data_IF_213470211525
#
_entry.id   IF_213470211525
#
_cell.length_a   1.000
_cell.length_b   1.000
_cell.length_c   1.000
_cell.angle_alpha   90.00
_cell.angle_beta   90.00
_cell.angle_gamma   90.00
#
_symmetry.space_group_name_H-M   'P 1'
#
loop_
_entity.id
_entity.type
_entity.pdbx_description
1 polymer ?
#
# COMPACT_ATOMS: atom_id res chain seq x y z
N UNK A 1 -18.32 -2.60 0.49
CA UNK A 1 -17.74 -1.86 1.63
C UNK A 1 -19.35 -0.77 1.60
N UNK A 2 -20.26 -0.54 1.98
CA UNK A 2 -21.12 0.55 1.74
C UNK A 2 -20.64 1.72 2.52
N UNK A 3 -20.70 3.00 1.98
CA UNK A 3 -19.97 3.97 2.52
C UNK A 3 -20.17 4.32 3.90
N UNK A 4 -21.23 4.03 4.64
CA UNK A 4 -22.26 4.34 5.82
C UNK A 4 -20.96 3.76 6.85
N UNK A 5 -20.25 2.69 6.17
CA UNK A 5 -19.36 2.00 7.06
C UNK A 5 -17.86 2.79 7.01
N UNK A 6 -17.91 3.75 6.63
CA UNK A 6 -16.05 4.35 6.41
C UNK A 6 -16.64 6.03 7.02
N UNK A 7 -15.17 6.46 8.19
CA UNK A 7 -14.83 7.44 8.37
C UNK A 7 -13.88 8.08 7.30
N UNK A 8 -14.78 9.13 7.10
CA UNK A 8 -14.16 10.16 6.11
C UNK A 8 -13.15 10.84 6.88
N UNK A 9 -13.59 11.71 7.99
CA UNK A 9 -12.45 12.08 8.76
C UNK A 9 -11.12 11.44 9.18
N UNK A 10 -11.20 10.65 9.64
CA UNK A 10 -9.76 9.41 10.28
C UNK A 10 -9.95 8.71 9.08
N UNK A 11 -10.39 8.27 7.65
CA UNK A 11 -10.23 7.18 6.73
C UNK A 11 -9.54 6.28 7.05
N UNK A 12 -10.85 5.63 7.91
CA UNK A 12 -10.79 4.32 8.56
C UNK A 12 -12.34 3.51 8.67
N UNK A 13 -12.12 2.11 8.50
CA UNK A 13 -13.34 1.26 8.65
C UNK A 13 -13.84 1.65 10.19
N UNK A 14 -15.40 2.25 9.99
CA UNK A 14 -16.49 2.36 11.07
C UNK A 14 -16.17 1.38 12.21
N UNK A 15 -16.56 1.36 13.46
CA UNK A 15 -17.28 0.50 14.47
C UNK A 15 -15.91 -0.17 14.69
N UNK A 16 -16.20 -1.70 15.64
CA UNK A 16 -15.25 -2.69 16.40
C UNK A 16 -15.30 -3.55 16.03
N UNK A 17 -15.90 -3.87 14.77
CA UNK A 17 -16.07 -5.42 14.40
C UNK A 17 -14.56 -5.59 14.20
N UNK A 18 -14.58 -7.55 14.30
CA UNK A 18 -13.42 -7.68 13.62
C UNK A 18 -12.74 -7.17 12.34
N UNK A 19 -14.22 -7.29 11.42
CA UNK A 19 -13.80 -6.91 10.32
C UNK A 19 -13.46 -5.19 10.40
N UNK A 20 -13.95 -4.71 10.81
CA UNK A 20 -13.58 -3.49 10.61
C UNK A 20 -11.74 -3.01 11.11
N UNK A 21 -11.48 -3.77 12.00
CA UNK A 21 -10.37 -3.85 12.87
C UNK A 21 -9.34 -4.56 11.84
N UNK A 22 -9.83 -5.59 11.30
CA UNK A 22 -8.47 -6.58 10.40
C UNK A 22 -8.50 -5.08 9.09
N UNK A 23 -9.51 -4.39 8.75
CA UNK A 23 -9.00 -3.39 7.31
C UNK A 23 -8.33 -2.25 8.02
N UNK A 24 -8.35 -2.03 9.30
CA UNK A 24 -7.81 -1.06 9.86
C UNK A 24 -6.23 -1.80 9.75
N UNK A 25 -6.28 -2.62 10.27
CA UNK A 25 -4.51 -2.99 10.37
C UNK A 25 -4.20 -2.91 9.35
N UNK A 26 -4.56 -3.67 7.90
CA UNK A 26 -4.04 -3.95 6.89
C UNK A 26 -4.07 -2.02 6.06
N UNK A 27 -4.90 -1.41 6.42
CA UNK A 27 -4.65 0.57 5.89
C UNK A 27 -3.63 0.73 6.62
N UNK A 28 -2.99 0.57 7.84
CA UNK A 28 -1.97 0.70 8.83
C UNK A 28 -0.72 0.00 7.90
N UNK A 29 -0.85 -1.30 7.68
CA UNK A 29 0.48 -2.23 6.85
C UNK A 29 1.03 -1.25 5.74
N UNK A 30 -0.39 -1.06 5.42
CA UNK A 30 0.19 -0.33 3.34
C UNK A 30 0.54 0.95 3.59
N UNK A 31 -0.22 1.65 4.17
CA UNK A 31 0.55 3.51 4.78
C UNK A 31 1.90 3.38 5.34
N UNK A 32 2.26 2.13 6.24
CA UNK A 32 3.82 2.19 6.62
C UNK A 32 4.28 2.07 5.40
N UNK A 33 4.21 1.05 4.57
CA UNK A 33 4.99 0.76 3.56
C UNK A 33 5.13 1.64 2.45
N UNK A 34 3.65 2.75 2.32
CA UNK A 34 3.99 3.44 1.08
C UNK A 34 4.80 4.59 1.97
N UNK A 35 5.16 5.20 3.67
CA UNK A 35 5.92 6.13 4.18
C UNK A 35 7.48 5.56 3.64
N UNK A 36 7.82 4.50 4.21
CA UNK A 36 9.12 3.65 3.69
C UNK A 36 9.57 4.18 1.93
N UNK A 37 8.52 3.73 1.31
CA UNK A 37 9.08 4.13 -0.08
C UNK A 37 9.22 5.79 -0.01
N UNK A 38 8.21 6.75 0.40
CA UNK A 38 8.16 8.09 0.24
C UNK A 38 9.67 8.41 0.59
N UNK A 39 9.89 7.97 2.00
CA UNK A 39 11.06 8.09 2.49
C UNK A 39 12.22 7.63 1.81
N UNK A 40 12.82 6.50 1.14
CA UNK A 40 13.58 6.35 0.02
C UNK A 40 13.42 7.08 -0.78
N UNK A 41 12.56 7.74 -1.09
CA UNK A 41 12.89 9.27 -2.22
C UNK A 41 13.24 10.53 -2.10
N UNK A 42 12.86 10.29 -0.69
CA UNK A 42 12.95 11.65 -0.31
C UNK A 42 14.66 11.73 0.25
N UNK A 43 15.37 10.85 0.66
CA UNK A 43 16.94 10.33 1.09
C UNK A 43 17.75 10.39 -0.18
N UNK A 44 16.99 9.86 -1.44
CA UNK A 44 17.66 10.39 -2.53
C UNK A 44 17.33 11.35 -3.49
N UNK A 45 16.91 12.41 -2.80
CA UNK A 45 16.70 13.89 -3.24
C UNK A 45 15.79 13.89 -5.16
N UNK A 46 15.08 13.07 -4.97
CA UNK A 46 14.20 12.72 -6.10
C UNK A 46 12.97 12.47 -5.84
N UNK A 47 12.28 13.69 -7.07
CA UNK A 47 10.91 13.87 -7.39
C UNK A 47 10.40 12.52 -7.51
N UNK A 48 9.35 12.51 -7.02
CA UNK A 48 7.91 12.00 -7.12
C UNK A 48 6.73 12.40 -6.62
N UNK A 49 5.72 11.14 -7.31
CA UNK A 49 4.28 11.51 -7.49
C UNK A 49 3.42 10.55 -6.57
N UNK A 50 2.19 10.69 -6.53
CA UNK A 50 1.35 9.50 -5.58
C UNK A 50 1.70 8.31 -7.01
N UNK A 51 1.78 8.67 -8.32
CA UNK A 51 1.70 7.37 -9.19
C UNK A 51 3.35 6.14 -8.78
N UNK A 52 4.08 7.08 -8.85
CA UNK A 52 5.30 6.42 -8.46
C UNK A 52 5.67 5.63 -7.46
N UNK A 53 4.88 6.28 -6.24
CA UNK A 53 4.68 5.35 -4.83
C UNK A 53 4.01 3.75 -5.19
N UNK A 54 3.10 4.26 -5.56
CA UNK A 54 2.22 3.08 -6.15
C UNK A 54 2.88 2.43 -6.67
N UNK A 55 3.30 2.57 -7.68
CA UNK A 55 4.36 1.72 -8.73
C UNK A 55 5.22 0.78 -8.44
N UNK A 56 5.88 1.21 -7.05
CA UNK A 56 6.87 0.70 -6.40
C UNK A 56 6.33 0.10 -5.56
N UNK A 57 5.01 0.16 -4.96
CA UNK A 57 4.48 -0.61 -3.82
C UNK A 57 3.95 -1.98 -4.41
N UNK A 58 3.58 -1.77 -5.90
CA UNK A 58 3.16 -2.62 -6.82
C UNK A 58 4.56 -3.71 -6.96
N UNK A 59 5.45 -2.97 -7.25
CA UNK A 59 6.75 -3.60 -8.22
C UNK A 59 6.88 -3.92 -9.26
N UNK A 60 6.04 -2.98 -9.96
CA UNK A 60 6.10 -2.43 -11.28
C UNK A 60 8.02 -2.29 -12.27
N UNK A 61 8.28 -1.81 -10.93
CA UNK A 61 10.22 -1.09 -11.21
C UNK A 61 11.39 -2.21 -10.65
N UNK A 62 10.44 -3.51 -10.84
CA UNK A 62 10.86 -4.76 -10.44
C UNK A 62 11.39 -5.82 -12.08
N UNK A 63 12.27 -6.24 -12.36
CA UNK A 63 12.55 -6.96 -13.27
C UNK A 63 11.51 -8.33 -12.75
N UNK A 64 10.52 -8.47 -13.09
CA UNK A 64 9.80 -9.70 -12.84
C UNK A 64 10.72 -10.70 -13.37
N UNK A 65 11.85 -11.74 -12.76
CA UNK A 65 12.16 -12.63 -12.58
C UNK A 65 11.13 -13.65 -12.55
N UNK A 66 10.63 -14.06 -13.82
CA UNK A 66 9.41 -15.25 -14.13
C UNK A 66 10.61 -16.31 -14.19
N UNK A 67 10.44 -17.30 -13.01
CA UNK A 67 11.71 -18.18 -13.45
C UNK A 67 10.95 -19.60 -14.79
N UNK A 68 11.19 -19.34 -15.72
CA UNK A 68 11.30 -20.21 -17.03
C UNK A 68 11.34 -21.63 -16.67
N UNK A 69 11.91 -21.79 -15.41
CA UNK A 69 12.76 -23.31 -15.14
C UNK A 69 11.35 -23.53 -13.45
N UNK A 70 10.60 -24.71 -14.18
CA UNK A 70 10.60 -25.99 -14.17
C UNK A 70 9.01 -26.50 -14.64
N UNK A 71 8.72 -26.49 -16.24
CA UNK A 71 7.56 -28.02 -16.51
C UNK A 71 8.78 -28.42 -17.38
N UNK A 72 9.74 -29.06 -16.87
CA UNK A 72 9.97 -30.52 -17.90
C UNK A 72 9.19 -31.71 -17.62
#
# INVERSE_FOLDING_TARGET
>A
VHLSGWNSRTQLALGNSMVAQEINRELGVIKKRIYSIQQSFQRAETEYDAIDLRDVYLGKNKTQKLLLEIFQ
#
